data_IF_671228695975
#
_entry.id   IF_671228695975
#
_cell.length_a   1.000
_cell.length_b   1.000
_cell.length_c   1.000
_cell.angle_alpha   90.00
_cell.angle_beta   90.00
_cell.angle_gamma   90.00
#
_symmetry.space_group_name_H-M   'P 1'
#
loop_
_entity.id
_entity.type
_entity.pdbx_description
1 polymer ?
#
# COMPACT_ATOMS: atom_id res chain seq x y z
N UNK A 1 -41.73 8.00 -53.02
CA UNK A 1 -42.76 7.39 -52.12
C UNK A 1 -42.48 5.97 -52.19
N UNK A 2 -42.08 4.90 -52.71
CA UNK A 2 -41.69 3.67 -52.54
C UNK A 2 -40.98 3.25 -51.09
N UNK A 3 -39.56 3.76 -50.95
CA UNK A 3 -39.48 3.38 -49.72
C UNK A 3 -40.00 3.90 -48.53
N UNK A 4 -40.34 4.51 -48.20
CA UNK A 4 -41.61 5.39 -46.98
C UNK A 4 -42.44 4.03 -47.19
N UNK A 5 -42.92 3.32 -47.90
CA UNK A 5 -43.89 1.79 -48.16
C UNK A 5 -43.42 0.75 -47.43
N UNK A 6 -42.05 0.88 -48.11
CA UNK A 6 -41.20 -0.19 -47.70
C UNK A 6 -41.17 -0.68 -45.85
N UNK A 7 -40.29 0.93 -45.85
CA UNK A 7 -40.39 1.21 -44.20
C UNK A 7 -41.68 0.97 -43.23
N UNK A 8 -43.03 1.34 -43.69
CA UNK A 8 -43.49 0.87 -43.09
C UNK A 8 -44.27 -0.47 -42.82
N UNK A 9 -44.09 -0.86 -43.73
CA UNK A 9 -44.52 -2.18 -43.77
C UNK A 9 -43.32 -3.19 -42.97
N UNK A 10 -42.08 -2.87 -43.19
CA UNK A 10 -40.97 -3.79 -42.15
C UNK A 10 -41.39 -3.05 -40.25
N UNK A 11 -41.82 -1.95 -40.53
CA UNK A 11 -42.33 -1.40 -38.95
C UNK A 11 -43.35 -2.19 -38.67
N UNK A 12 -44.14 -2.38 -39.26
CA UNK A 12 -45.47 -2.92 -38.81
C UNK A 12 -45.36 -4.52 -39.08
N UNK A 13 -44.77 -5.49 -39.78
CA UNK A 13 -44.32 -6.70 -39.64
C UNK A 13 -43.59 -7.29 -38.22
N UNK A 14 -42.94 -6.20 -37.63
CA UNK A 14 -42.05 -5.93 -36.53
C UNK A 14 -42.82 -6.11 -35.44
N UNK A 15 -43.76 -5.13 -35.64
CA UNK A 15 -44.99 -4.40 -34.49
C UNK A 15 -45.51 -5.65 -34.06
N UNK A 16 -46.06 -6.37 -35.43
CA UNK A 16 -46.94 -8.00 -35.26
C UNK A 16 -46.07 -8.52 -34.44
N UNK A 17 -44.85 -8.98 -34.88
CA UNK A 17 -44.20 -10.01 -34.27
C UNK A 17 -43.95 -9.85 -32.87
N UNK A 18 -43.63 -8.82 -32.20
CA UNK A 18 -43.39 -8.33 -31.56
C UNK A 18 -44.60 -8.17 -30.21
N UNK A 19 -45.74 -7.99 -30.70
CA UNK A 19 -46.88 -8.49 -30.08
C UNK A 19 -47.49 -10.23 -29.79
N UNK A 20 -46.71 -10.79 -31.05
CA UNK A 20 -47.28 -12.13 -30.72
C UNK A 20 -45.95 -13.19 -29.81
N UNK A 21 -44.57 -12.33 -29.53
CA UNK A 21 -43.86 -12.59 -28.54
C UNK A 21 -43.49 -12.15 -27.15
N UNK A 22 -44.21 -11.13 -27.52
CA UNK A 22 -44.58 -10.47 -25.88
C UNK A 22 -44.22 -11.21 -24.89
N UNK A 23 -45.15 -12.88 -24.71
CA UNK A 23 -45.32 -13.18 -23.63
C UNK A 23 -44.06 -13.89 -23.31
N UNK A 24 -43.47 -14.32 -24.36
CA UNK A 24 -41.54 -14.77 -24.31
C UNK A 24 -40.87 -14.12 -23.26
N UNK A 25 -40.80 -12.21 -24.22
CA UNK A 25 -40.16 -11.54 -23.33
C UNK A 25 -40.73 -11.31 -21.96
N UNK A 26 -42.21 -10.86 -21.52
CA UNK A 26 -42.23 -11.06 -20.38
C UNK A 26 -42.03 -12.43 -19.72
N UNK A 27 -42.19 -13.29 -19.91
CA UNK A 27 -41.55 -14.50 -18.93
C UNK A 27 -39.99 -14.30 -18.74
N UNK A 28 -39.44 -14.28 -20.09
CA UNK A 28 -37.94 -13.85 -19.60
C UNK A 28 -37.73 -12.73 -18.79
N UNK A 29 -38.26 -11.89 -18.79
CA UNK A 29 -38.23 -10.52 -17.73
C UNK A 29 -38.55 -10.96 -16.14
N UNK A 30 -39.62 -11.53 -16.36
CA UNK A 30 -39.85 -12.36 -14.46
C UNK A 30 -39.32 -13.38 -14.40
N UNK A 31 -38.65 -14.15 -15.12
CA UNK A 31 -37.84 -15.34 -14.49
C UNK A 31 -35.96 -14.40 -14.67
N UNK A 32 -35.51 -13.46 -14.85
CA UNK A 32 -34.52 -12.97 -14.71
C UNK A 32 -34.63 -11.69 -13.36
N UNK A 33 -35.70 -11.13 -13.49
CA UNK A 33 -36.03 -10.57 -12.28
C UNK A 33 -35.77 -11.18 -10.83
N UNK A 34 -37.14 -11.77 -10.76
CA UNK A 34 -36.83 -12.62 -9.87
C UNK A 34 -35.54 -14.29 -9.42
N UNK A 35 -34.89 -14.18 -10.80
CA UNK A 35 -33.60 -15.22 -10.63
C UNK A 35 -32.69 -13.84 -10.41
N UNK A 36 -32.44 -12.77 -10.82
CA UNK A 36 -31.58 -11.93 -10.52
C UNK A 36 -31.44 -11.24 -8.84
N UNK A 37 -32.29 -11.66 -8.35
CA UNK A 37 -33.03 -10.88 -7.21
C UNK A 37 -32.74 -12.54 -6.16
N UNK A 38 -33.05 -13.39 -6.61
CA UNK A 38 -32.59 -14.58 -5.32
C UNK A 38 -31.37 -14.88 -5.36
N UNK A 39 -30.05 -14.60 -6.58
CA UNK A 39 -29.21 -14.10 -6.72
C UNK A 39 -28.06 -13.70 -5.59
N UNK A 40 -28.76 -12.12 -5.64
CA UNK A 40 -28.18 -11.01 -5.28
C UNK A 40 -27.93 -11.03 -3.70
N UNK A 41 -29.64 -11.23 -3.46
CA UNK A 41 -29.73 -11.00 -2.09
C UNK A 41 -29.21 -11.97 -1.03
N UNK A 42 -28.38 -13.26 -1.37
CA UNK A 42 -27.40 -14.14 -0.10
C UNK A 42 -26.24 -13.05 -0.05
N UNK A 43 -25.87 -12.48 -1.19
CA UNK A 43 -24.27 -11.59 -1.02
C UNK A 43 -24.21 -10.94 0.32
N UNK A 44 -23.71 -11.00 0.73
CA UNK A 44 -23.35 -10.31 1.84
C UNK A 44 -23.05 -9.01 1.52
N UNK A 45 -23.08 -7.80 1.95
CA UNK A 45 -22.57 -6.11 2.04
C UNK A 45 -21.53 -6.40 2.99
N UNK A 46 -20.73 -5.55 2.03
CA UNK A 46 -19.26 -5.13 2.44
C UNK A 46 -19.33 -3.20 2.18
N UNK A 47 -18.93 -2.89 3.66
CA UNK A 47 -18.54 -1.45 4.14
C UNK A 47 -17.03 -1.10 3.85
N UNK A 48 -16.40 0.46 3.29
CA UNK A 48 -15.39 0.31 2.85
C UNK A 48 -15.29 1.45 4.03
N UNK A 49 -13.78 1.76 4.85
CA UNK A 49 -13.39 2.86 4.89
C UNK A 49 -12.16 3.42 4.98
N UNK A 50 -12.09 4.79 4.54
CA UNK A 50 -10.77 4.82 4.18
C UNK A 50 -10.23 6.10 4.85
N UNK A 51 -8.98 5.72 5.29
CA UNK A 51 -8.16 7.23 6.21
C UNK A 51 -7.19 7.46 5.04
N UNK A 52 -6.58 9.21 5.33
CA UNK A 52 -5.32 9.51 5.09
C UNK A 52 -4.67 10.14 5.24
N UNK A 53 -3.04 9.66 5.51
CA UNK A 53 -2.07 10.32 6.07
C UNK A 53 -1.23 11.17 5.32
N UNK A 54 -1.21 12.67 5.41
CA UNK A 54 0.07 13.48 4.93
C UNK A 54 1.18 12.83 5.54
N UNK A 55 2.22 12.40 5.16
CA UNK A 55 3.40 12.60 5.92
C UNK A 55 4.08 13.93 6.05
N UNK A 56 4.67 14.12 7.41
CA UNK A 56 5.04 15.36 7.08
C UNK A 56 6.58 15.53 6.49
N UNK A 57 6.59 16.30 5.55
CA UNK A 57 7.62 16.34 4.42
C UNK A 57 8.56 17.51 5.42
N UNK A 58 9.56 16.63 5.61
CA UNK A 58 10.72 17.56 6.06
C UNK A 58 11.21 18.90 5.21
N UNK A 59 10.28 19.94 5.55
CA UNK A 59 10.47 21.14 4.64
C UNK A 59 12.06 21.31 4.73
N UNK A 60 12.85 20.75 3.93
CA UNK A 60 14.09 20.75 3.72
C UNK A 60 14.76 22.31 3.11
N UNK A 61 14.00 23.17 3.68
CA UNK A 61 14.46 24.86 3.77
C UNK A 61 15.61 25.39 3.63
N UNK A 62 16.81 23.75 4.79
CA UNK A 62 18.03 24.37 4.54
C UNK A 62 19.24 23.56 4.12
N UNK A 63 18.66 22.84 2.99
CA UNK A 63 19.19 22.50 1.98
C UNK A 63 20.18 23.79 0.94
N UNK A 64 19.84 24.68 1.19
CA UNK A 64 21.00 25.93 0.58
C UNK A 64 21.97 26.26 1.39
N UNK A 65 21.78 25.89 2.86
CA UNK A 65 23.13 26.49 3.73
C UNK A 65 23.88 25.72 3.82
N UNK A 66 23.94 24.68 3.34
CA UNK A 66 25.13 23.32 3.48
C UNK A 66 25.39 23.05 2.16
N UNK A 67 24.63 22.66 1.03
CA UNK A 67 25.27 22.97 -0.27
C UNK A 67 26.22 23.99 -0.88
N UNK A 68 26.12 25.31 -0.15
CA UNK A 68 27.55 26.58 -0.60
C UNK A 68 28.86 26.91 0.01
N UNK A 69 28.48 25.71 1.50
CA UNK A 69 30.02 25.13 2.14
C UNK A 69 30.52 24.08 1.43
N UNK A 70 29.54 23.02 1.40
CA UNK A 70 30.09 21.54 0.53
C UNK A 70 31.08 21.93 -0.85
N UNK A 71 30.44 23.22 -1.86
CA UNK A 71 30.46 23.64 -2.83
C UNK A 71 32.22 24.10 -2.66
N UNK A 72 32.25 24.91 -1.51
CA UNK A 72 33.78 25.69 -1.44
C UNK A 72 34.60 25.14 -1.47
N UNK A 73 34.46 23.42 -0.75
CA UNK A 73 35.62 22.40 -0.23
C UNK A 73 36.17 21.55 -1.79
N UNK A 74 34.99 21.74 -2.78
CA UNK A 74 35.32 21.03 -3.80
C UNK A 74 34.01 19.36 -3.94
N UNK A 75 33.27 19.62 -2.80
CA UNK A 75 32.55 18.61 -3.08
C UNK A 75 31.13 18.54 -3.34
N UNK A 76 30.79 18.24 -4.75
CA UNK A 76 29.66 18.15 -4.89
C UNK A 76 28.83 17.20 -4.22
N UNK A 77 27.94 17.81 -3.59
CA UNK A 77 26.69 16.94 -3.12
C UNK A 77 25.44 17.12 -3.48
N UNK A 78 25.28 17.77 -4.95
CA UNK A 78 24.25 17.33 -5.84
C UNK A 78 23.46 16.18 -5.44
N UNK A 79 22.58 15.44 -5.19
CA UNK A 79 22.50 14.25 -5.36
C UNK A 79 21.88 13.17 -4.32
N UNK A 80 22.94 13.39 -3.36
CA UNK A 80 22.86 12.53 -2.03
C UNK A 80 21.45 12.82 -0.94
N UNK A 81 20.96 13.88 -0.95
CA UNK A 81 19.82 14.03 -0.34
C UNK A 81 18.21 13.20 -0.70
N UNK A 82 18.49 12.36 -1.56
CA UNK A 82 16.98 11.86 -1.60
C UNK A 82 16.68 10.31 -1.43
N UNK A 83 18.21 9.71 -1.45
CA UNK A 83 18.24 8.44 -1.12
C UNK A 83 17.41 8.07 0.63
N UNK A 84 16.36 8.35 0.57
CA UNK A 84 15.21 7.71 1.67
C UNK A 84 14.98 6.41 1.33
N UNK A 85 15.84 5.30 2.09
CA UNK A 85 15.56 3.96 1.25
C UNK A 85 14.18 3.34 1.70
N UNK A 86 13.01 3.74 2.49
CA UNK A 86 11.51 3.54 2.64
C UNK A 86 11.12 4.83 1.61
N UNK A 87 10.68 5.02 0.59
CA UNK A 87 9.86 5.59 -0.63
C UNK A 87 8.85 5.19 -0.01
N UNK A 88 8.01 6.20 -0.25
CA UNK A 88 6.39 5.93 0.41
C UNK A 88 5.79 4.70 -0.38
N UNK A 89 6.25 4.79 -1.73
CA UNK A 89 5.82 3.85 -3.15
C UNK A 89 6.26 2.23 -2.44
N UNK A 90 6.67 1.40 -1.10
CA UNK A 90 6.99 0.62 -0.94
C UNK A 90 6.01 0.46 0.29
N UNK A 91 5.50 1.12 1.12
CA UNK A 91 4.66 1.29 1.93
C UNK A 91 3.44 -0.28 1.75
N UNK A 92 2.67 0.08 -0.03
CA UNK A 92 1.72 -1.13 -0.12
C UNK A 92 2.15 -2.46 0.28
N UNK A 93 3.34 -2.98 -0.49
CA UNK A 93 4.49 -4.26 -0.73
C UNK A 93 4.49 -4.66 0.89
N UNK A 94 4.90 -3.13 1.89
CA UNK A 94 4.99 -3.58 3.56
C UNK A 94 3.70 -4.18 3.71
N UNK A 95 3.00 -3.53 3.41
CA UNK A 95 1.58 -3.60 4.12
C UNK A 95 1.02 -4.88 3.37
N UNK A 96 1.33 -5.56 2.62
CA UNK A 96 0.92 -6.98 1.87
C UNK A 96 1.76 -7.98 2.61
N UNK A 97 3.31 -7.56 3.28
CA UNK A 97 4.00 -8.82 4.03
C UNK A 97 3.00 -9.31 5.02
N UNK A 98 3.90 -10.65 5.30
CA UNK A 98 3.04 -11.75 6.13
C UNK A 98 3.17 -10.84 7.67
N UNK A 99 4.48 -10.41 7.79
CA UNK A 99 4.38 -9.88 9.02
C UNK A 99 3.80 -9.11 8.96
N UNK A 100 3.30 -8.04 8.41
CA UNK A 100 2.32 -7.01 9.04
C UNK A 100 0.97 -7.67 8.70
N UNK A 101 0.54 -8.42 7.98
CA UNK A 101 -0.99 -9.24 8.32
C UNK A 101 -0.41 -9.76 9.26
N UNK A 102 0.01 -10.78 10.32
CA UNK A 102 0.00 -11.13 11.57
C UNK A 102 -0.01 -10.31 12.57
N UNK A 103 0.68 -9.80 12.45
CA UNK A 103 -0.04 -8.45 13.13
C UNK A 103 -0.90 -7.68 13.56
N UNK A 104 -1.96 -7.69 12.35
CA UNK A 104 -3.36 -7.64 12.57
C UNK A 104 -4.29 -8.34 13.03
N UNK A 105 -4.09 -9.98 13.09
CA UNK A 105 -4.88 -11.10 13.15
C UNK A 105 -5.05 -10.93 14.90
N UNK A 106 -4.44 -10.66 15.79
CA UNK A 106 -4.48 -10.40 16.57
C UNK A 106 -5.47 -8.82 17.52
N UNK A 107 -5.84 -8.04 16.63
CA UNK A 107 -6.29 -6.90 17.12
C UNK A 107 -8.15 -7.26 17.65
N UNK A 108 -8.30 -6.63 18.74
CA UNK A 108 -9.86 -7.45 19.05
C UNK A 108 -10.21 -6.27 18.73
N UNK A 109 -11.48 -6.75 17.70
CA UNK A 109 -12.58 -6.35 17.24
C UNK A 109 -14.23 -6.49 17.83
N UNK A 110 -15.09 -5.73 17.55
CA UNK A 110 -16.22 -5.27 17.78
C UNK A 110 -17.01 -5.31 16.64
N UNK A 111 -18.27 -5.91 16.57
CA UNK A 111 -19.02 -5.24 15.45
C UNK A 111 -20.55 -4.61 16.15
N UNK A 112 -21.40 -4.01 15.14
CA UNK A 112 -21.46 -2.62 15.85
C UNK A 112 -23.18 -2.99 16.31
N UNK A 113 -23.33 -4.40 16.15
CA UNK A 113 -24.51 -4.41 17.27
C UNK A 113 -23.87 -5.22 18.11
N UNK A 114 -22.64 -4.80 18.95
CA UNK A 114 -22.21 -5.86 20.49
C UNK A 114 -22.28 -7.30 20.38
N UNK A 115 -22.66 -8.07 19.24
CA UNK A 115 -22.69 -9.24 19.33
C UNK A 115 -21.73 -9.96 19.21
N UNK A 116 -20.59 -9.73 18.90
CA UNK A 116 -19.52 -10.30 18.50
C UNK A 116 -18.16 -9.63 19.27
N UNK A 117 -17.59 -10.20 19.94
CA UNK A 117 -16.37 -9.61 20.66
C UNK A 117 -14.88 -10.21 20.49
N UNK A 118 -14.29 -10.43 19.72
CA UNK A 118 -13.20 -11.53 19.22
C UNK A 118 -12.32 -11.07 18.62
N UNK A 119 -11.37 -11.72 18.56
CA UNK A 119 -10.34 -11.16 18.08
C UNK A 119 -10.49 -11.17 16.29
N UNK A 120 -9.43 -10.52 15.60
CA UNK A 120 -9.84 -10.26 14.04
C UNK A 120 -10.05 -11.50 13.49
N UNK A 121 -8.77 -12.35 13.92
CA UNK A 121 -8.54 -13.80 13.09
C UNK A 121 -10.11 -14.82 13.30
N UNK A 122 -10.46 -14.39 14.72
CA UNK A 122 -11.85 -15.46 15.01
C UNK A 122 -13.13 -15.21 14.47
N UNK A 123 -12.96 -13.66 14.32
CA UNK A 123 -14.34 -12.72 13.57
C UNK A 123 -14.26 -13.35 11.88
N UNK A 124 -12.94 -13.42 11.01
CA UNK A 124 -12.57 -13.67 9.81
C UNK A 124 -12.87 -15.33 9.48
N UNK A 125 -12.27 -16.42 10.57
CA UNK A 125 -12.97 -17.70 10.36
C UNK A 125 -14.20 -18.03 10.97
N UNK A 126 -14.64 -17.38 12.09
CA UNK A 126 -16.04 -17.78 12.14
C UNK A 126 -17.65 -17.28 12.27
N UNK A 127 -17.12 -15.85 12.25
CA UNK A 127 -18.53 -15.26 11.95
C UNK A 127 -18.86 -14.11 10.73
N UNK A 128 -17.68 -14.23 9.47
CA UNK A 128 -18.27 -13.78 8.50
C UNK A 128 -19.12 -14.38 7.86
N UNK A 129 -20.60 -14.08 7.52
CA UNK A 129 -21.55 -14.53 6.37
C UNK A 129 -20.98 -15.16 5.18
N UNK A 130 -20.78 -16.15 5.10
CA UNK A 130 -20.70 -16.78 3.63
C UNK A 130 -21.73 -16.83 2.62
N UNK A 131 -21.77 -16.55 1.39
CA UNK A 131 -22.86 -16.73 0.17
C UNK A 131 -22.71 -17.61 0.51
N UNK A 132 -24.07 -18.13 0.10
CA UNK A 132 -25.11 -19.46 -0.70
C UNK A 132 -23.67 -20.00 -1.80
N UNK A 133 -23.63 -19.36 -2.77
CA UNK A 133 -23.26 -19.65 -3.94
C UNK A 133 -21.31 -20.26 -3.37
N UNK A 134 -20.88 -19.68 -2.10
CA UNK A 134 -19.47 -19.94 -1.50
C UNK A 134 -19.53 -21.25 -1.29
N UNK A 135 -20.56 -21.63 -0.14
CA UNK A 135 -20.84 -22.72 0.10
C UNK A 135 -21.13 -24.17 -0.86
N UNK A 136 -22.11 -23.84 -2.05
CA UNK A 136 -22.12 -24.32 -3.08
C UNK A 136 -20.54 -24.67 -4.19
N UNK A 137 -20.12 -24.10 -4.32
CA UNK A 137 -18.43 -23.83 -4.79
C UNK A 137 -17.71 -24.45 -4.18
N UNK A 138 -17.84 -24.28 -2.69
CA UNK A 138 -17.25 -25.16 -1.79
C UNK A 138 -17.41 -26.66 -1.52
N UNK A 139 -18.57 -27.18 -1.36
CA UNK A 139 -19.30 -28.19 -1.93
C UNK A 139 -18.36 -29.20 -2.92
N UNK A 140 -18.69 -28.71 -4.12
CA UNK A 140 -18.18 -29.55 -5.19
C UNK A 140 -16.54 -29.27 -5.35
N UNK A 141 -15.85 -28.31 -4.73
CA UNK A 141 -14.34 -28.14 -4.59
C UNK A 141 -13.72 -29.36 -3.43
N UNK A 142 -14.37 -29.88 -2.60
CA UNK A 142 -14.67 -30.82 -1.52
C UNK A 142 -14.66 -31.79 -1.83
N UNK A 143 -15.87 -32.30 -3.06
CA UNK A 143 -15.84 -33.53 -3.31
C UNK A 143 -14.84 -33.45 -4.58
N UNK A 144 -13.96 -32.57 -4.82
CA UNK A 144 -12.62 -32.69 -6.13
C UNK A 144 -11.24 -33.30 -5.31
N UNK A 145 -11.35 -32.51 -4.24
CA UNK A 145 -9.64 -32.44 -3.11
C UNK A 145 -9.94 -33.25 -2.03
N UNK A 146 -8.84 -33.95 -1.94
CA UNK A 146 -8.60 -34.94 -1.15
C UNK A 146 -8.33 -34.01 0.55
N UNK A 147 -8.95 -34.89 1.46
CA UNK A 147 -8.98 -34.30 3.02
C UNK A 147 -7.69 -33.82 3.08
N UNK A 148 -7.33 -32.74 3.78
CA UNK A 148 -6.57 -32.06 3.99
C UNK A 148 -6.80 -31.89 5.66
N UNK A 149 -7.46 -32.03 7.00
CA UNK A 149 -8.07 -31.57 7.90
C UNK A 149 -6.80 -31.86 8.98
N UNK A 150 -6.01 -30.14 9.00
CA UNK A 150 -5.54 -29.98 10.14
C UNK A 150 -6.14 -28.96 10.91
N UNK A 151 -6.82 -29.08 12.41
CA UNK A 151 -6.46 -28.16 13.35
C UNK A 151 -5.48 -27.34 13.76
N UNK A 152 -5.49 -26.53 13.95
CA UNK A 152 -4.22 -25.99 14.40
C UNK A 152 -4.44 -24.56 15.52
N UNK A 153 -4.94 -25.13 16.70
CA UNK A 153 -5.12 -24.11 17.90
C UNK A 153 -4.23 -22.65 17.55
N UNK A 154 -4.22 -21.65 18.32
CA UNK A 154 -4.28 -20.26 18.13
C UNK A 154 -3.01 -20.24 18.33
N UNK A 155 -1.67 -20.32 18.99
CA UNK A 155 -1.01 -20.24 19.79
C UNK A 155 0.53 -19.69 19.19
N UNK A 156 1.04 -20.13 17.93
CA UNK A 156 1.70 -19.65 16.86
C UNK A 156 1.34 -19.85 15.52
N UNK A 157 1.13 -18.64 15.14
CA UNK A 157 1.40 -18.42 13.75
C UNK A 157 2.60 -18.04 12.82
N UNK A 158 3.50 -18.79 12.25
CA UNK A 158 4.56 -18.77 11.86
C UNK A 158 4.46 -17.72 10.15
N UNK A 159 5.03 -16.41 10.68
CA UNK A 159 4.43 -15.91 8.51
C UNK A 159 5.51 -16.55 7.93
N UNK A 160 6.69 -17.55 8.28
CA UNK A 160 7.21 -18.19 6.86
C UNK A 160 6.81 -19.41 6.75
N UNK A 161 5.79 -20.40 7.46
CA UNK A 161 5.35 -21.48 7.29
C UNK A 161 3.72 -21.44 7.88
N UNK A 162 2.53 -20.58 6.61
CA UNK A 162 1.62 -20.86 6.45
C UNK A 162 1.04 -22.25 6.39
N UNK A 163 -0.46 -22.51 6.83
CA UNK A 163 -0.87 -23.45 6.36
C UNK A 163 -2.08 -22.98 5.46
N UNK A 164 -2.82 -24.10 4.74
CA UNK A 164 -3.62 -23.62 3.40
C UNK A 164 -4.92 -22.68 4.47
N UNK A 165 -5.38 -23.02 5.66
CA UNK A 165 -6.28 -22.69 5.92
C UNK A 165 -5.85 -20.85 6.08
N UNK A 166 -4.80 -20.97 7.30
CA UNK A 166 -4.01 -19.69 7.58
C UNK A 166 -3.72 -18.87 5.87
N UNK A 167 -3.22 -19.07 4.98
CA UNK A 167 -3.04 -18.71 4.24
C UNK A 167 -4.37 -17.75 3.43
N UNK A 168 -5.01 -18.59 3.58
CA UNK A 168 -6.62 -18.45 2.58
C UNK A 168 -7.04 -16.74 3.60
N UNK A 169 -6.74 -17.07 4.67
CA UNK A 169 -7.18 -16.16 5.22
C UNK A 169 -6.14 -14.64 5.19
N UNK A 170 -4.87 -14.94 5.42
CA UNK A 170 -3.77 -14.22 5.29
C UNK A 170 -4.10 -13.57 3.44
N UNK A 171 -4.40 -14.18 2.97
CA UNK A 171 -4.72 -13.57 1.56
C UNK A 171 -6.05 -12.88 1.63
N UNK A 172 -7.17 -12.81 2.38
CA UNK A 172 -8.71 -12.29 2.25
C UNK A 172 -7.71 -11.08 2.92
N UNK A 173 -6.86 -11.30 4.64
CA UNK A 173 -6.88 -9.83 4.65
C UNK A 173 -5.71 -8.58 3.69
N UNK A 174 -5.45 -9.14 2.79
CA UNK A 174 -4.36 -8.42 2.15
C UNK A 174 -4.89 -7.80 1.28
N UNK A 175 -6.56 -9.04 0.33
CA UNK A 175 -6.94 -8.15 -0.54
C UNK A 175 -8.11 -7.50 -0.10
N UNK A 176 -8.47 -7.29 1.63
CA UNK A 176 -9.57 -6.23 2.06
C UNK A 176 -8.86 -4.85 2.60
N UNK A 177 -7.19 -5.34 2.76
CA UNK A 177 -6.76 -3.38 2.89
C UNK A 177 -5.71 -3.27 1.77
N UNK A 178 -6.15 -1.94 1.15
CA UNK A 178 -5.46 -1.73 0.15
C UNK A 178 -4.57 -0.03 0.42
N UNK A 179 -3.78 -0.33 0.31
CA UNK A 179 -2.28 1.45 0.52
C UNK A 179 -2.48 2.01 -0.91
N UNK A 180 -3.17 3.27 -1.23
CA UNK A 180 -2.51 3.78 -2.17
C UNK A 180 -1.87 4.99 -1.79
N UNK A 181 -1.36 5.95 -2.31
CA UNK A 181 -0.10 6.76 -2.54
C UNK A 181 -0.19 7.52 -3.70
N UNK A 182 -0.37 8.72 -3.67
CA UNK A 182 -0.66 10.19 -4.09
C UNK A 182 0.97 10.70 -4.73
N UNK A 183 1.39 10.26 -5.46
CA UNK A 183 2.63 10.66 -5.62
C UNK A 183 3.26 12.30 -5.93
N UNK A 184 2.20 12.98 -6.63
CA UNK A 184 2.12 14.53 -6.58
C UNK A 184 1.70 15.08 -5.18
N UNK A 185 1.23 14.48 -4.16
CA UNK A 185 1.05 15.24 -2.85
C UNK A 185 1.45 14.75 -2.07
N UNK A 186 2.01 13.33 -1.87
CA UNK A 186 2.39 12.34 -1.01
C UNK A 186 1.97 11.82 0.23
N UNK A 187 0.25 12.12 -0.30
CA UNK A 187 -0.82 11.50 0.32
C UNK A 187 -1.37 9.93 0.44
N UNK A 188 -1.04 9.18 1.19
CA UNK A 188 -1.27 7.56 1.28
C UNK A 188 -2.40 7.60 2.22
N UNK A 189 -3.20 6.78 1.69
CA UNK A 189 -4.54 6.75 1.43
C UNK A 189 -4.96 5.16 1.77
N UNK A 190 -5.18 4.80 3.09
CA UNK A 190 -5.74 3.29 3.51
C UNK A 190 -6.80 3.26 3.70
N UNK A 191 -7.36 1.81 2.69
CA UNK A 191 -8.56 1.45 2.37
C UNK A 191 -8.86 0.67 2.80
N UNK A 192 -9.76 -0.12 4.14
CA UNK A 192 -10.24 -1.16 4.62
C UNK A 192 -11.70 -1.43 4.43
N UNK A 193 -12.14 -2.91 3.53
CA UNK A 193 -12.88 -3.26 3.62
C UNK A 193 -13.64 -4.70 4.47
N UNK A 194 -14.52 -4.39 4.93
CA UNK A 194 -15.33 -5.48 5.38
C UNK A 194 -16.55 -5.36 5.73
N UNK A 195 -17.28 -6.59 6.31
CA UNK A 195 -18.33 -6.71 6.18
C UNK A 195 -19.17 -6.24 7.54
N UNK A 196 -18.21 -5.61 8.09
CA UNK A 196 -19.48 -5.42 9.30
C UNK A 196 -18.51 -3.58 9.29
N UNK A 197 -19.55 -2.31 8.92
CA UNK A 197 -18.60 -0.85 9.05
C UNK A 197 -17.85 -0.50 10.18
N UNK A 198 -18.01 -1.00 11.80
CA UNK A 198 -17.30 -0.49 12.93
C UNK A 198 -16.20 -1.75 12.53
N UNK A 199 -16.57 -2.53 12.37
CA UNK A 199 -14.72 -3.80 11.80
C UNK A 199 -14.01 -2.76 11.47
N UNK A 200 -14.55 -2.40 10.15
CA UNK A 200 -13.81 -1.88 8.92
C UNK A 200 -13.11 -0.39 9.45
N UNK A 201 -13.89 0.30 10.24
CA UNK A 201 -13.13 1.06 10.62
C UNK A 201 -12.17 1.18 11.92
N UNK A 202 -12.31 0.57 12.80
CA UNK A 202 -11.43 -0.13 13.67
C UNK A 202 -9.97 -0.61 12.93
N UNK A 203 -10.31 -1.70 11.87
CA UNK A 203 -9.37 -2.50 11.13
C UNK A 203 -8.34 -0.97 10.90
N UNK A 204 -9.14 -0.14 10.14
CA UNK A 204 -8.37 0.79 9.06
C UNK A 204 -7.51 1.80 10.57
N UNK A 205 -8.43 1.68 11.49
CA UNK A 205 -7.37 3.18 12.18
C UNK A 205 -6.23 2.44 13.13
N UNK A 206 -6.29 0.74 13.14
CA UNK A 206 -5.08 -0.34 13.78
C UNK A 206 -4.10 -0.27 12.19
N UNK A 207 -4.56 -0.43 11.81
CA UNK A 207 -3.74 -0.61 10.35
C UNK A 207 -2.93 1.34 10.25
N UNK A 208 -3.36 1.76 10.25
CA UNK A 208 -2.96 3.26 10.27
C UNK A 208 -1.68 3.88 11.42
N UNK A 209 -2.76 3.33 12.75
CA UNK A 209 -1.36 2.70 14.04
C UNK A 209 0.12 2.28 13.69
N UNK A 210 -0.30 1.07 13.02
CA UNK A 210 0.90 0.12 12.75
C UNK A 210 1.59 0.78 11.69
N UNK A 211 1.09 1.32 10.93
CA UNK A 211 1.67 1.31 9.69
C UNK A 211 2.63 2.45 9.91
N UNK A 212 2.29 3.75 10.69
CA UNK A 212 3.15 4.92 11.47
C UNK A 212 4.26 4.03 12.67
N UNK A 213 3.83 3.08 13.51
CA UNK A 213 4.22 2.62 14.23
C UNK A 213 5.83 1.91 13.75
N UNK A 214 5.53 1.66 12.40
CA UNK A 214 6.59 0.79 12.03
C UNK A 214 7.30 1.50 10.84
N UNK A 215 6.89 2.80 9.98
CA UNK A 215 7.68 4.18 9.31
C UNK A 215 8.45 4.82 10.67
N UNK A 216 8.16 5.40 11.61
CA UNK A 216 8.80 5.99 12.63
C UNK A 216 9.78 5.04 13.52
N UNK A 217 9.69 3.94 13.72
CA UNK A 217 11.00 2.56 14.25
C UNK A 217 11.73 2.89 13.16
N UNK A 218 11.70 2.22 11.85
CA UNK A 218 12.44 2.15 11.13
C UNK A 218 13.39 3.48 10.67
N UNK A 219 12.80 4.65 10.45
CA UNK A 219 13.25 5.95 10.46
C UNK A 219 14.02 6.47 11.73
N UNK A 220 13.74 6.03 13.06
CA UNK A 220 14.04 6.15 13.89
C UNK A 220 15.72 5.73 14.05
N UNK A 221 15.30 3.79 13.65
CA UNK A 221 16.78 3.09 13.74
C UNK A 221 17.96 3.30 12.65
N UNK A 222 17.10 3.95 11.50
CA UNK A 222 18.15 4.27 10.67
C UNK A 222 18.57 5.39 11.49
N UNK A 223 18.54 6.34 12.05
CA UNK A 223 19.14 8.01 12.51
C UNK A 223 20.07 7.56 13.48
N UNK A 224 19.21 6.73 13.89
CA UNK A 224 20.65 6.27 15.33
C UNK A 224 21.61 5.18 14.89
N UNK A 225 21.57 4.70 13.96
CA UNK A 225 22.76 3.70 13.13
C UNK A 225 23.56 4.73 12.28
N UNK A 226 23.20 5.75 11.93
CA UNK A 226 23.57 6.81 10.62
C UNK A 226 24.72 7.70 12.19
N UNK A 227 24.36 8.19 13.53
CA UNK A 227 24.70 8.58 14.37
C UNK A 227 25.98 8.09 14.63
N UNK A 228 25.70 6.44 15.00
CA UNK A 228 26.64 5.87 15.39
C UNK A 228 27.83 5.39 14.24
N UNK A 229 28.03 5.65 13.11
CA UNK A 229 28.24 4.78 11.97
C UNK A 229 29.25 6.66 12.14
N UNK A 230 28.61 7.43 11.97
CA UNK A 230 29.52 9.01 12.07
C UNK A 230 30.17 9.01 13.11
N UNK A 231 29.97 8.77 14.00
CA UNK A 231 30.84 9.00 15.58
C UNK A 231 32.13 7.55 15.49
N UNK A 232 32.14 6.93 14.65
CA UNK A 232 33.04 5.86 14.78
C UNK A 232 34.13 6.46 13.63
N UNK A 233 33.20 6.91 12.65
CA UNK A 233 34.39 8.17 11.86
C UNK A 233 35.01 8.88 12.02
N UNK A 234 34.66 9.95 13.25
CA UNK A 234 34.96 11.00 13.66
C UNK A 234 35.96 10.35 14.68
N UNK A 235 35.75 9.26 15.43
CA UNK A 235 36.59 8.97 16.44
C UNK A 235 38.31 8.39 15.61
N UNK A 236 37.79 7.88 14.41
CA UNK A 236 38.86 7.20 13.72
C UNK A 236 39.67 8.35 12.33
N UNK A 237 39.32 9.39 12.31
CA UNK A 237 39.43 10.71 12.12
C UNK A 237 40.47 11.66 12.96
N UNK A 238 40.25 11.93 14.22
CA UNK A 238 40.52 12.43 14.73
C UNK A 238 42.00 11.77 15.10
N UNK A 239 41.81 10.47 15.60
CA UNK A 239 43.29 9.89 15.86
C UNK A 239 43.75 9.78 14.70
N UNK A 240 43.99 10.06 13.39
CA UNK A 240 44.70 10.34 12.49
C UNK A 240 45.13 11.68 12.62
N UNK A 241 44.11 12.82 12.91
CA UNK A 241 44.71 14.05 13.17
C UNK A 241 45.48 14.42 14.41
N UNK A 242 45.18 13.42 15.54
CA UNK A 242 46.13 13.28 16.23
C UNK A 242 47.60 12.97 16.09
N UNK A 243 47.90 11.81 15.62
CA UNK A 243 49.30 11.26 15.50
C UNK A 243 49.92 12.28 14.35
N UNK A 244 49.24 12.51 13.22
CA UNK A 244 49.44 13.48 11.92
C UNK A 244 49.88 15.21 12.77
N UNK A 245 49.53 15.41 13.64
CA UNK A 245 49.93 16.51 14.61
C UNK A 245 51.13 16.12 15.02
N UNK A 246 50.84 15.08 16.10
CA UNK A 246 52.54 14.32 17.02
C UNK A 246 53.61 14.34 16.21
N UNK A 247 53.18 13.66 14.75
CA UNK A 247 54.59 13.76 14.08
C UNK A 247 55.21 15.19 13.87
N UNK A 248 54.15 16.13 13.27
CA UNK A 248 54.85 17.59 12.82
C UNK A 248 55.16 18.40 14.20
N UNK A 249 54.81 18.30 15.46
CA UNK A 249 55.56 18.83 16.70
C UNK A 249 56.39 18.06 16.97
N UNK A 250 56.94 16.56 16.78
CA UNK A 250 58.26 16.14 17.29
C UNK A 250 58.94 16.76 16.28
N UNK A 251 58.77 16.57 14.63
CA UNK A 251 59.54 17.05 13.78
C UNK A 251 60.19 18.58 13.90
N UNK A 252 59.04 19.33 13.83
CA UNK A 252 59.64 21.05 14.47
C UNK A 252 60.10 21.04 15.49
N UNK A 253 60.32 20.72 16.91
CA UNK A 253 60.54 20.59 18.30
C UNK A 253 61.67 20.46 17.93
N UNK A 254 62.91 19.42 17.31
CA UNK A 254 63.44 18.60 16.26
C UNK A 254 64.25 19.64 15.95
N UNK A 255 63.62 20.47 15.05
CA UNK A 255 64.62 21.20 14.19
C UNK A 255 63.91 22.80 14.09
N UNK A 256 64.11 23.37 15.36
CA UNK A 256 63.97 24.82 15.54
C UNK A 256 64.81 26.42 14.45
N UNK A 257 66.11 25.32 13.63
CA UNK A 257 66.48 26.07 12.87
C UNK A 257 67.00 25.29 11.91
N UNK A 258 65.93 26.00 10.90
CA UNK A 258 66.29 25.06 9.72
C UNK A 258 66.87 25.89 8.45
N UNK A 259 67.96 25.92 8.06
CA UNK A 259 68.20 26.95 6.73
C UNK A 259 68.63 25.82 5.76
N UNK A 260 68.47 24.42 5.85
CA UNK A 260 68.01 23.12 4.66
C UNK A 260 66.78 23.36 4.15
N UNK A 261 66.96 23.77 2.99
CA UNK A 261 65.36 24.01 2.24
C UNK A 261 65.02 22.25 2.00
N UNK A 262 65.75 21.59 1.80
CA UNK A 262 65.20 19.93 2.02
C UNK A 262 64.51 19.73 3.25
N UNK A 263 65.08 20.20 4.31
CA UNK A 263 64.52 20.45 5.55
C UNK A 263 62.79 20.98 5.99
N UNK A 264 63.11 22.29 5.01
CA UNK A 264 61.73 23.07 5.24
C UNK A 264 60.41 22.31 4.62
N UNK A 265 61.19 21.56 2.91
CA UNK A 265 59.81 21.09 2.20
C UNK A 265 59.31 19.94 2.96
N UNK A 266 60.42 18.81 4.07
CA UNK A 266 59.37 18.16 4.52
C UNK A 266 58.72 18.30 5.87
N UNK A 267 58.79 19.54 6.58
CA UNK A 267 58.15 20.33 7.45
C UNK A 267 56.89 20.64 6.74
N UNK A 268 56.78 21.05 5.78
CA UNK A 268 55.70 21.42 5.26
C UNK A 268 54.80 20.46 4.42
N UNK A 269 55.45 19.27 4.19
CA UNK A 269 55.27 18.26 3.71
C UNK A 269 54.17 17.90 4.82
N UNK A 270 54.39 17.97 6.23
CA UNK A 270 54.47 17.19 7.60
C UNK A 270 52.61 18.24 7.78
N UNK A 271 53.04 19.67 7.49
CA UNK A 271 52.14 20.20 7.87
C UNK A 271 50.86 20.32 7.12
N UNK A 272 51.06 20.10 6.00
CA UNK A 272 49.96 19.93 4.97
C UNK A 272 48.94 18.36 4.98
N UNK A 273 50.05 17.73 5.64
CA UNK A 273 48.85 16.29 5.54
C UNK A 273 48.22 16.49 7.06
N UNK A 274 48.58 17.00 8.07
CA UNK A 274 48.26 17.08 9.02
C UNK A 274 47.09 18.09 8.98
N UNK A 275 47.25 18.98 8.22
CA UNK A 275 45.82 20.24 7.88
C UNK A 275 44.84 19.44 6.79
N UNK A 276 45.10 18.57 6.19
CA UNK A 276 44.30 17.71 5.25
C UNK A 276 43.43 16.67 6.12
N UNK A 277 44.48 15.79 7.42
CA UNK A 277 43.67 15.19 8.15
C UNK A 277 43.02 16.37 9.48
N UNK A 278 42.85 17.03 9.34
CA UNK A 278 41.97 18.43 10.07
C UNK A 278 40.29 18.85 9.49
N UNK A 279 41.20 19.05 8.06
CA UNK A 279 40.30 19.31 7.46
C UNK A 279 38.88 18.06 6.80
N UNK A 280 39.51 16.77 7.04
CA UNK A 280 38.49 15.12 6.79
C UNK A 280 38.00 14.89 8.13
N UNK A 281 38.73 15.50 9.39
CA UNK A 281 37.75 15.84 10.69
C UNK A 281 36.45 16.55 10.63
N UNK A 282 37.35 18.08 10.61
CA UNK A 282 36.18 19.03 10.91
C UNK A 282 35.03 18.35 9.52
N UNK A 283 34.83 18.19 8.69
CA UNK A 283 34.23 17.51 7.64
C UNK A 283 33.26 16.45 8.57
N UNK A 284 33.78 15.38 8.93
CA UNK A 284 33.39 14.65 9.44
C UNK A 284 32.33 14.99 10.68
N UNK A 285 32.67 15.86 11.38
CA UNK A 285 32.23 16.27 13.07
C UNK A 285 31.28 16.70 12.55
N UNK A 286 31.27 17.94 11.81
CA UNK A 286 30.04 18.68 11.01
C UNK A 286 28.51 17.61 10.52
N UNK A 287 29.01 16.86 9.63
CA UNK A 287 28.07 15.09 9.78
C UNK A 287 27.62 14.96 10.80
N UNK A 288 28.67 14.72 11.83
CA UNK A 288 27.86 13.94 13.13
C UNK A 288 27.24 15.12 13.77
N UNK A 289 27.58 16.42 14.09
CA UNK A 289 26.22 17.06 14.35
C UNK A 289 24.87 17.28 13.68
N UNK A 290 24.77 16.95 12.02
CA UNK A 290 23.63 16.99 11.32
C UNK A 290 22.82 16.34 12.06
N UNK A 291 23.82 14.72 11.81
CA UNK A 291 23.00 13.45 12.30
C UNK A 291 22.37 13.05 13.48
N UNK A 292 22.91 13.82 14.21
CA UNK A 292 22.70 14.41 15.85
C UNK A 292 21.44 14.95 15.71
N UNK A 293 21.34 16.52 15.39
CA UNK A 293 20.27 17.55 15.19
C UNK A 293 19.65 16.50 14.23
N UNK A 294 19.43 16.26 13.15
CA UNK A 294 18.35 15.20 12.77
C UNK A 294 17.07 14.58 13.65
N UNK A 295 18.25 13.87 14.43
CA UNK A 295 18.08 12.28 15.34
C UNK A 295 17.20 13.15 16.62
N UNK A 296 17.12 14.71 16.78
CA UNK A 296 16.45 15.40 17.74
C UNK A 296 15.36 16.42 17.34
N UNK A 297 15.37 16.63 16.31
CA UNK A 297 14.88 17.64 15.28
C UNK A 297 13.38 17.17 15.85
N UNK A 298 12.69 15.91 14.96
CA UNK A 298 11.59 14.95 14.99
C UNK A 298 11.75 13.98 14.72
N UNK A 299 11.23 13.01 15.49
CA UNK A 299 10.72 11.35 15.02
C UNK A 299 9.44 11.61 13.91
N UNK A 300 9.45 11.38 13.12
CA UNK A 300 8.27 11.52 11.59
C UNK A 300 6.92 11.61 12.50
N UNK A 301 6.22 12.56 12.28
CA UNK A 301 4.65 13.07 13.13
C UNK A 301 4.17 12.50 11.86
N UNK A 302 3.36 12.01 11.33
CA UNK A 302 2.21 11.55 10.49
C UNK A 302 1.15 12.97 10.79
N UNK A 303 0.55 13.61 9.79
CA UNK A 303 -0.81 14.15 10.12
C UNK A 303 -1.91 13.36 9.67
N UNK A 304 -2.98 12.99 10.30
CA UNK A 304 -3.85 12.75 9.83
C UNK A 304 -4.71 13.77 9.18
N UNK A 305 -4.97 13.53 7.96
CA UNK A 305 -5.89 14.06 6.96
C UNK A 305 -7.46 14.25 6.91
N UNK A 306 -7.76 12.58 7.01
CA UNK A 306 -8.64 12.07 7.35
C UNK A 306 -8.90 10.76 8.05
N UNK A 307 -9.69 11.55 9.12
CA UNK A 307 -9.66 10.20 10.19
C UNK A 307 -10.47 8.86 9.97
N UNK A 308 -10.36 7.63 10.50
CA UNK A 308 -11.16 6.86 10.24
C UNK A 308 -13.00 6.93 10.83
N UNK A 309 -13.88 6.72 9.77
CA UNK A 309 -15.51 7.14 10.45
C UNK A 309 -15.90 5.78 9.91
N UNK A 310 -17.02 5.10 10.63
CA UNK A 310 -17.93 4.51 10.33
C UNK A 310 -18.62 4.35 8.91
N UNK A 311 -18.65 3.47 8.19
CA UNK A 311 -19.12 4.02 6.79
C UNK A 311 -20.91 3.69 7.32
N UNK A 312 -21.79 5.10 6.55
CA UNK A 312 -22.92 4.65 6.79
C UNK A 312 -23.69 4.10 5.55
N UNK A 313 -22.96 4.13 4.88
CA UNK A 313 -23.65 3.15 3.06
C UNK A 313 -22.68 2.35 2.85
N UNK A 314 -23.08 0.77 2.27
CA UNK A 314 -22.27 -0.14 2.21
C UNK A 314 -21.39 0.69 0.64
N UNK A 315 -20.42 -0.38 0.39
CA UNK A 315 -19.37 0.13 -0.64
C UNK A 315 -20.02 -0.98 -1.93
N UNK A 316 -20.50 -1.87 -1.70
CA UNK A 316 -21.20 -3.06 -2.33
C UNK A 316 -21.66 -4.63 -2.00
N UNK A 317 -22.13 -5.28 -2.30
CA UNK A 317 -22.43 -4.51 -4.25
C UNK A 317 -23.67 -4.36 -4.42
N UNK A 318 -23.69 -3.56 -5.48
CA UNK A 318 -24.36 -2.48 -6.02
C UNK A 318 -25.98 -3.32 -6.47
N UNK A 319 -26.83 -3.92 -5.50
CA UNK A 319 -27.60 -5.01 -5.93
C UNK A 319 -28.56 -4.36 -6.79
N UNK A 320 -29.22 -3.35 -7.02
CA UNK A 320 -29.57 -2.69 -7.77
C UNK A 320 -29.52 -2.49 -9.33
N UNK A 321 -27.98 -2.07 -9.41
CA UNK A 321 -27.51 -2.12 -10.66
C UNK A 321 -27.10 -3.68 -10.89
N UNK A 322 -27.02 -4.50 -10.21
CA UNK A 322 -26.86 -6.08 -11.14
C UNK A 322 -27.95 -6.05 -11.25
N UNK A 323 -29.11 -6.27 -10.48
CA UNK A 323 -30.68 -6.15 -11.17
C UNK A 323 -30.96 -5.85 -12.66
N UNK A 324 -30.21 -4.90 -13.02
CA UNK A 324 -30.71 -4.22 -14.03
C UNK A 324 -30.12 -4.65 -15.25
N UNK A 325 -28.79 -5.04 -14.96
CA UNK A 325 -27.80 -5.30 -15.93
C UNK A 325 -28.25 -6.89 -15.90
N UNK A 326 -28.77 -7.27 -15.37
CA UNK A 326 -29.01 -8.75 -15.75
C UNK A 326 -30.42 -9.24 -16.40
N UNK A 327 -31.46 -8.24 -15.76
CA UNK A 327 -32.41 -7.91 -16.76
C UNK A 327 -32.26 -7.37 -18.49
N UNK A 328 -31.37 -6.42 -18.15
CA UNK A 328 -31.26 -5.68 -19.31
C UNK A 328 -30.28 -6.93 -20.63
N UNK A 329 -29.26 -7.31 -19.90
CA UNK A 329 -28.76 -8.45 -20.43
C UNK A 329 -29.62 -9.61 -21.05
N UNK A 330 -30.38 -10.51 -20.48
CA UNK A 330 -31.48 -10.84 -20.62
C UNK A 330 -32.51 -10.60 -22.00
N UNK A 331 -33.01 -9.40 -21.53
CA UNK A 331 -33.64 -8.92 -22.79
C UNK A 331 -33.32 -8.86 -24.42
N UNK A 332 -32.14 -8.37 -24.11
CA UNK A 332 -31.31 -8.10 -24.91
C UNK A 332 -31.13 -9.68 -26.04
N UNK A 333 -30.78 -10.90 -25.19
CA UNK A 333 -29.99 -11.90 -25.29
C UNK A 333 -31.88 -12.95 -26.33
N UNK A 334 -32.60 -12.26 -25.38
CA UNK A 334 -33.95 -12.79 -25.99
C UNK A 334 -34.47 -11.88 -27.65
N UNK A 335 -34.07 -10.89 -27.19
CA UNK A 335 -34.14 -10.06 -28.46
C UNK A 335 -33.63 -10.71 -29.76
N UNK A 336 -32.53 -11.51 -29.85
CA UNK A 336 -31.31 -11.40 -30.85
C UNK A 336 -32.20 -12.71 -31.21
N UNK A 337 -32.46 -13.44 -30.24
CA UNK A 337 -32.85 -14.82 -30.65
C UNK A 337 -34.17 -15.19 -31.59
N UNK A 338 -35.02 -13.78 -30.71
CA UNK A 338 -36.44 -13.81 -30.95
C UNK A 338 -36.58 -13.22 -32.91
N UNK A 339 -35.56 -12.52 -33.00
CA UNK A 339 -34.74 -11.41 -34.26
C UNK A 339 -33.99 -12.21 -35.27
N UNK A 340 -33.51 -13.52 -34.53
CA UNK A 340 -32.59 -13.76 -35.52
C UNK A 340 -33.00 -14.30 -37.09
N UNK A 341 -34.15 -15.07 -36.64
CA UNK A 341 -34.87 -15.66 -37.53
C UNK A 341 -35.50 -14.47 -39.04
N UNK A 342 -35.21 -13.09 -38.78
CA UNK A 342 -35.48 -11.80 -39.97
C UNK A 342 -34.16 -11.22 -39.67
N UNK A 343 -33.26 -11.21 -38.86
CA UNK A 343 -31.55 -10.72 -39.03
C UNK A 343 -31.07 -11.24 -40.20
N UNK A 344 -30.85 -12.99 -39.86
CA UNK A 344 -30.38 -13.67 -40.94
C UNK A 344 -31.12 -14.95 -41.85
N UNK A 345 -32.39 -14.86 -41.76
CA UNK A 345 -33.16 -15.84 -42.42
C UNK A 345 -34.01 -15.44 -43.63
N UNK A 346 -33.04 -13.95 -43.89
CA UNK A 346 -33.33 -13.26 -45.52
C UNK A 346 -33.02 -14.14 -47.23
N UNK A 347 -32.20 -15.05 -46.35
CA UNK A 347 -31.44 -15.39 -47.46
C UNK A 347 -31.89 -17.03 -48.18
N UNK A 348 -33.40 -17.74 -47.89
CA UNK A 348 -34.23 -18.90 -48.33
C UNK A 348 -35.86 -18.37 -48.88
N UNK A 349 -35.10 -18.00 -50.08
CA UNK A 349 -36.88 -17.72 -50.86
C UNK A 349 -36.52 -16.65 -51.90
N UNK A 350 -36.22 -16.77 -52.97
CA UNK A 350 -35.75 -16.76 -54.27
C UNK A 350 -35.62 -17.78 -55.60
#
# INVERSE_FOLDING_TARGET
MEDNKKENVAVVSFLKKLKHDLLRYIIVFVVALVGSILVILPVPRYYKCDISLAPEMDNTENGGKLSSIASSFGVDLGDVASANALQPSLYPDLMKSNEFVKSLLQIPVETKDGSVKTSYYDYLSNHQKESPYAKAIGWIAKKFSDKDSLTSKTDSINPFMLNKKQDEIFTSIKNSIACDIDIKTGLITISVEDQDPLISATIADSVRAKLQDFITNYKTNKMKNDVKYYTKLVAEAKKKYEDARQKYATFSDANQDVILQELQSQRDDLENDMQLKFNAYSALSTQLQNAQAKLQEHTPSFTIVQSASVPVKPAGPKRMAFVFIVVFLSMMVTFVICNFSLLFGGAKGE
#
